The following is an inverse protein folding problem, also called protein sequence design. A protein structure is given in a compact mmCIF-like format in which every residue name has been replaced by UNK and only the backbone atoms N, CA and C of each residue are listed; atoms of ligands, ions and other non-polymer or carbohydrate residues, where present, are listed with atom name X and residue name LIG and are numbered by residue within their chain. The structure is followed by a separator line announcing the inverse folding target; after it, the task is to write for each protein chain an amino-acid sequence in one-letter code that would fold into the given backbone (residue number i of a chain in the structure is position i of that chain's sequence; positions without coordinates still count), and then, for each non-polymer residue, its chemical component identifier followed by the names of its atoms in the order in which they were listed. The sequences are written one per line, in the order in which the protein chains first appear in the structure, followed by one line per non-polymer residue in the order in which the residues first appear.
data_IF_751656211407
#
_entry.id   IF_751656211407
#
_cell.length_a   1.000
_cell.length_b   1.000
_cell.length_c   1.000
_cell.angle_alpha   90.00
_cell.angle_beta   90.00
_cell.angle_gamma   90.00
#
_symmetry.space_group_name_H-M   'P 1'
#
loop_
_entity.id
_entity.type
_entity.pdbx_description
1 polymer ?
#
# COMPACT_ATOMS: atom_id res chain seq x y z
N UNK A 1 -18.81 26.64 5.04
CA UNK A 1 -18.09 25.35 4.43
C UNK A 1 -17.89 25.07 3.51
N UNK A 2 -16.77 24.95 2.89
CA UNK A 2 -17.04 24.34 1.28
C UNK A 2 -16.42 22.93 0.89
N UNK A 3 -17.02 22.09 0.25
CA UNK A 3 -16.72 20.65 0.20
C UNK A 3 -15.74 20.77 -1.22
N UNK A 4 -14.77 20.57 -1.30
CA UNK A 4 -13.74 20.14 -2.47
C UNK A 4 -14.03 18.90 -2.75
N UNK A 5 -14.43 18.86 -3.99
CA UNK A 5 -14.53 17.87 -4.92
C UNK A 5 -13.23 17.25 -5.92
N UNK A 6 -12.06 16.86 -5.44
CA UNK A 6 -11.19 16.23 -6.18
C UNK A 6 -11.38 15.07 -7.20
N UNK A 7 -11.03 15.36 -8.68
CA UNK A 7 -11.62 14.33 -9.51
C UNK A 7 -10.10 14.27 -10.06
N UNK A 8 -9.48 12.72 -10.59
CA UNK A 8 -8.54 12.49 -11.52
C UNK A 8 -8.94 12.13 -12.57
N UNK A 9 -9.40 12.78 -14.35
CA UNK A 9 -10.15 12.42 -15.21
C UNK A 9 -11.16 11.89 -14.90
N UNK A 10 -12.18 11.02 -15.04
CA UNK A 10 -13.08 10.72 -14.74
C UNK A 10 -13.53 9.98 -13.96
N UNK A 11 -12.68 9.41 -13.25
CA UNK A 11 -12.52 9.02 -11.42
C UNK A 11 -12.75 10.13 -10.58
N UNK A 12 -13.62 9.45 -9.60
CA UNK A 12 -13.84 10.40 -8.80
C UNK A 12 -12.93 10.07 -7.45
N UNK A 13 -12.16 10.85 -6.75
CA UNK A 13 -10.56 10.70 -5.87
C UNK A 13 -10.72 11.01 -4.60
N UNK A 14 -11.15 12.19 -4.01
CA UNK A 14 -11.63 11.93 -3.01
C UNK A 14 -12.47 13.83 -2.23
N UNK A 15 -13.15 13.58 -1.41
CA UNK A 15 -13.94 15.00 -1.07
C UNK A 15 -12.88 15.29 0.46
N UNK A 16 -12.78 17.06 0.55
CA UNK A 16 -11.91 17.52 1.06
C UNK A 16 -12.88 18.94 1.98
N UNK A 17 -12.91 18.95 3.09
CA UNK A 17 -14.13 20.07 3.90
C UNK A 17 -13.18 21.16 4.48
N UNK A 18 -13.29 22.24 3.97
CA UNK A 18 -12.27 23.63 4.32
C UNK A 18 -13.66 24.73 4.55
N UNK A 19 -13.34 25.42 5.48
CA UNK A 19 -13.73 26.57 5.77
C UNK A 19 -13.49 27.86 4.06
N UNK A 20 -14.36 28.77 3.75
CA UNK A 20 -14.26 29.64 2.56
C UNK A 20 -13.36 30.65 2.83
N UNK A 21 -12.70 31.17 4.26
CA UNK A 21 -11.95 32.12 4.65
C UNK A 21 -9.94 30.93 4.80
N UNK A 22 -9.95 29.87 4.66
CA UNK A 22 -8.96 29.26 3.92
C UNK A 22 -7.82 29.59 3.47
N UNK A 23 -6.83 30.06 3.40
CA UNK A 23 -5.98 30.18 2.05
C UNK A 23 -5.63 29.50 1.42
N UNK A 24 -5.55 29.23 -0.22
CA UNK A 24 -5.74 28.37 -1.08
C UNK A 24 -4.35 27.82 -1.25
N UNK A 25 -3.02 28.24 -0.70
CA UNK A 25 -1.71 27.62 -0.45
C UNK A 25 -1.77 26.44 0.47
N UNK A 26 -2.65 27.31 1.64
CA UNK A 26 -2.70 25.83 2.75
C UNK A 26 -3.75 24.73 2.29
N UNK A 27 -4.81 25.44 1.71
CA UNK A 27 -5.62 24.23 1.02
C UNK A 27 -4.75 23.11 0.15
N UNK A 28 -4.06 23.85 -0.81
CA UNK A 28 -3.12 23.03 -1.82
C UNK A 28 -2.24 21.86 -1.09
N UNK A 29 -1.69 22.65 0.21
CA UNK A 29 -1.05 21.36 0.75
C UNK A 29 -1.23 20.02 1.43
N UNK A 30 -2.39 20.52 2.04
CA UNK A 30 -3.24 19.62 2.96
C UNK A 30 -3.78 18.44 1.59
N UNK A 31 -4.60 19.11 0.04
CA UNK A 31 -4.84 17.91 -0.60
C UNK A 31 -3.95 17.40 -1.18
N UNK A 32 -2.78 18.15 -1.28
CA UNK A 32 -1.50 17.53 -2.11
C UNK A 32 -0.65 16.37 -1.40
N UNK A 33 -1.05 16.43 0.37
CA UNK A 33 -0.65 15.70 1.33
C UNK A 33 -1.65 14.29 1.47
N UNK A 34 -2.81 14.34 1.53
CA UNK A 34 -4.20 13.62 1.23
C UNK A 34 -3.33 12.13 0.26
N UNK A 35 -3.58 13.36 -1.23
CA UNK A 35 -3.22 12.43 -3.03
C UNK A 35 -2.30 11.93 -2.50
N UNK A 36 -1.23 12.09 -1.88
CA UNK A 36 0.28 11.23 -1.42
C UNK A 36 0.25 10.38 -0.61
N UNK A 37 -0.79 10.27 0.45
CA UNK A 37 -0.69 9.28 1.59
C UNK A 37 -1.61 8.27 0.95
N UNK A 38 -2.90 8.43 -0.21
CA UNK A 38 -3.38 7.12 -0.27
C UNK A 38 -2.48 6.59 -1.50
N UNK A 39 -1.46 7.34 -2.73
CA UNK A 39 -0.74 6.61 -3.12
C UNK A 39 0.16 5.68 -2.35
N UNK A 40 0.62 6.12 -0.81
CA UNK A 40 1.50 5.26 -0.31
C UNK A 40 0.73 3.97 0.13
N UNK A 41 -0.46 4.38 0.87
CA UNK A 41 -1.61 3.05 1.17
C UNK A 41 -1.33 2.44 0.12
N UNK A 42 -1.40 2.85 -1.06
CA UNK A 42 -2.01 1.59 -1.89
C UNK A 42 -0.76 0.72 -2.34
N UNK A 43 0.31 1.22 -2.21
CA UNK A 43 2.12 0.62 -2.43
C UNK A 43 2.05 -0.30 -1.13
N UNK A 44 1.45 0.25 0.10
CA UNK A 44 1.72 -0.65 1.64
C UNK A 44 0.83 -1.76 1.14
N UNK A 45 -0.26 -1.57 0.80
CA UNK A 45 -1.44 -2.97 0.51
C UNK A 45 -0.75 -3.87 -0.04
N UNK A 46 -0.27 -3.40 -1.53
CA UNK A 46 0.20 -4.32 -2.16
C UNK A 46 1.49 -5.00 -1.78
N UNK A 47 2.17 -4.19 -1.13
CA UNK A 47 3.53 -5.13 -0.77
C UNK A 47 3.33 -5.90 0.58
N UNK A 48 2.19 -5.49 1.37
CA UNK A 48 1.60 -6.43 2.24
C UNK A 48 0.88 -7.55 2.20
N UNK A 49 -0.04 -7.05 0.99
CA UNK A 49 -0.29 -8.56 0.24
C UNK A 49 0.95 -9.81 0.02
N UNK A 50 1.50 -9.51 -0.87
CA UNK A 50 2.60 -10.00 -0.96
C UNK A 50 3.40 -10.51 0.13
N UNK A 51 3.65 -9.67 1.18
CA UNK A 51 4.51 -10.11 2.20
C UNK A 51 3.70 -11.51 3.07
N UNK A 52 2.31 -11.38 3.33
CA UNK A 52 1.42 -12.52 3.20
C UNK A 52 1.39 -13.55 2.65
N UNK A 53 1.99 -13.57 1.40
CA UNK A 53 1.77 -14.88 0.54
C UNK A 53 3.24 -15.07 0.04
N UNK A 54 4.38 -14.13 0.04
CA UNK A 54 5.83 -15.12 0.27
C UNK A 54 6.77 -14.83 0.80
N UNK A 55 6.36 -13.97 2.21
CA UNK A 55 7.56 -13.89 3.55
C UNK A 55 7.94 -12.25 3.24
N UNK A 56 9.39 -12.31 4.01
CA UNK A 56 9.91 -10.84 3.80
C UNK A 56 11.00 -10.88 2.45
N UNK A 57 11.32 -9.63 2.51
CA UNK A 57 11.52 -9.31 1.27
C UNK A 57 13.23 -9.80 1.45
N UNK A 58 14.00 -10.30 0.57
CA UNK A 58 15.31 -10.32 0.12
C UNK A 58 16.37 -9.31 0.35
N UNK A 59 17.65 -9.07 1.08
CA UNK A 59 18.76 -8.03 0.72
C UNK A 59 18.28 -7.63 -1.10
N UNK A 60 18.77 -6.43 -1.31
CA UNK A 60 18.79 -5.85 -2.65
C UNK A 60 19.57 -6.44 -3.42
N UNK A 61 20.75 -7.10 -2.56
CA UNK A 61 22.02 -7.39 -3.76
C UNK A 61 21.36 -8.67 -3.97
N UNK A 62 20.21 -9.56 -3.18
CA UNK A 62 20.25 -11.45 -3.79
C UNK A 62 18.64 -11.10 -4.38
N UNK A 63 18.14 -9.82 -4.49
CA UNK A 63 16.52 -9.81 -5.25
C UNK A 63 16.62 -10.30 -6.70
N UNK A 64 16.06 -11.63 -7.09
CA UNK A 64 16.12 -11.76 -8.60
C UNK A 64 17.06 -13.14 -9.07
N UNK A 65 17.70 -13.36 -7.70
CA UNK A 65 18.99 -14.30 -7.96
C UNK A 65 18.09 -15.42 -7.50
N UNK A 66 18.68 -16.59 -8.10
CA UNK A 66 18.23 -17.90 -7.60
C UNK A 66 19.07 -18.50 -6.88
N UNK A 67 18.56 -19.15 -5.33
CA UNK A 67 19.38 -19.63 -4.58
C UNK A 67 20.47 -20.21 -4.65
N UNK A 68 20.98 -20.85 -5.67
CA UNK A 68 22.03 -21.66 -6.75
C UNK A 68 23.15 -20.27 -6.67
N UNK A 69 22.51 -19.15 -7.16
CA UNK A 69 23.70 -18.10 -7.75
C UNK A 69 24.97 -17.96 -6.83
N UNK A 70 25.90 -18.06 -7.27
CA UNK A 70 26.56 -17.48 -6.24
C UNK A 70 27.02 -15.52 -6.25
N UNK A 71 26.79 -15.02 -4.68
CA UNK A 71 27.26 -13.79 -4.96
C UNK A 71 28.93 -13.47 -5.05
N UNK A 72 29.04 -12.04 -5.22
CA UNK A 72 30.30 -11.70 -5.45
C UNK A 72 31.13 -11.63 -3.30
N UNK A 73 30.02 -11.90 -2.67
CA UNK A 73 30.44 -12.00 -0.93
C UNK A 73 30.86 -13.37 -0.74
N UNK A 74 30.28 -14.09 -1.33
CA UNK A 74 30.70 -15.17 -1.07
C UNK A 74 32.20 -15.72 -1.86
N UNK A 75 32.71 -14.86 -2.22
CA UNK A 75 34.08 -15.23 -3.17
C UNK A 75 35.16 -14.92 -2.49
N UNK A 76 35.74 -15.91 -1.92
CA UNK A 76 36.74 -15.77 -0.99
C UNK A 76 38.16 -15.15 -2.14
N UNK A 77 38.92 -14.24 -1.82
CA UNK A 77 39.59 -13.74 -2.55
C UNK A 77 41.33 -14.23 -2.54
N UNK A 78 41.29 -14.91 -1.19
CA UNK A 78 42.61 -15.53 -0.29
C UNK A 78 42.70 -17.41 -1.08
N UNK A 79 41.44 -17.90 -1.31
CA UNK A 79 41.45 -19.00 -1.74
C UNK A 79 40.84 -19.10 -3.43
N UNK A 80 40.26 -18.23 -4.13
CA UNK A 80 40.09 -18.02 -5.47
C UNK A 80 38.70 -19.32 -5.48
N UNK A 81 38.39 -19.45 -4.36
CA UNK A 81 36.77 -20.51 -4.54
C UNK A 81 35.58 -19.96 -4.16
N UNK A 82 33.97 -20.26 -4.90
CA UNK A 82 33.32 -19.38 -3.94
C UNK A 82 32.41 -20.55 -2.79
N UNK A 83 32.35 -20.63 -1.91
CA UNK A 83 31.56 -21.52 -0.69
C UNK A 83 30.44 -21.43 -1.38
N UNK A 84 30.12 -22.84 -1.50
CA UNK A 84 28.23 -22.86 -2.06
C UNK A 84 27.44 -22.84 -0.75
N UNK A 85 26.78 -21.67 -1.12
CA UNK A 85 25.94 -20.98 -0.26
C UNK A 85 24.70 -21.97 -0.05
N UNK A 86 24.81 -21.85 1.95
CA UNK A 86 23.64 -22.64 2.30
C UNK A 86 22.20 -22.36 2.06
N UNK A 87 21.68 -23.14 1.24
CA UNK A 87 20.06 -22.65 1.20
C UNK A 87 18.77 -22.16 1.85
N UNK A 88 18.61 -21.11 1.71
CA UNK A 88 18.10 -20.49 2.54
C UNK A 88 17.43 -21.37 3.47
N UNK A 89 16.83 -21.53 4.55
CA UNK A 89 16.27 -22.85 5.74
C UNK A 89 14.78 -22.04 5.11
N UNK A 90 14.28 -23.30 4.16
CA UNK A 90 12.29 -23.72 3.65
C UNK A 90 12.19 -23.59 5.23
N UNK A 91 11.57 -22.70 5.91
CA UNK A 91 10.41 -22.64 6.79
C UNK A 91 9.01 -24.20 6.56
N UNK A 92 7.86 -23.88 7.09
CA UNK A 92 7.09 -24.85 7.54
C UNK A 92 6.50 -24.51 5.91
N UNK A 93 5.97 -23.06 6.04
CA UNK A 93 5.26 -22.33 5.06
C UNK A 93 6.04 -22.03 4.42
N UNK A 94 6.93 -22.88 3.50
CA UNK A 94 7.54 -21.96 1.98
C UNK A 94 6.61 -21.98 0.87
N UNK A 95 6.50 -20.70 0.64
CA UNK A 95 5.87 -20.34 -0.74
C UNK A 95 6.68 -19.76 -1.69
N UNK A 96 6.65 -19.98 -2.81
CA UNK A 96 7.82 -19.47 -3.74
C UNK A 96 7.38 -18.31 -4.23
N UNK A 97 7.75 -17.31 -4.24
CA UNK A 97 7.41 -15.98 -4.99
C UNK A 97 7.94 -16.66 -6.51
N UNK A 98 7.04 -16.16 -7.22
CA UNK A 98 6.86 -15.80 -9.37
C UNK A 98 8.12 -14.23 -9.72
N UNK A 99 8.33 -13.72 -9.06
CA UNK A 99 9.40 -12.57 -9.10
C UNK A 99 10.88 -12.99 -8.04
N UNK A 100 11.06 -13.37 -7.33
CA UNK A 100 12.13 -13.91 -6.59
C UNK A 100 12.87 -12.68 -5.69
N UNK A 101 11.93 -12.17 -5.36
CA UNK A 101 12.27 -10.78 -4.58
C UNK A 101 12.00 -10.76 -3.07
N UNK A 102 11.27 -12.08 -3.21
CA UNK A 102 11.32 -12.45 -1.18
C UNK A 102 11.72 -13.73 -0.84
N UNK A 103 11.85 -13.88 0.36
CA UNK A 103 12.57 -15.19 0.47
C UNK A 103 11.00 -16.36 0.09
N UNK A 104 10.45 -16.09 0.29
CA UNK A 104 9.47 -17.34 -0.08
C UNK A 104 8.89 -18.15 1.32
N UNK A 105 9.41 -17.77 2.66
CA UNK A 105 8.79 -17.97 3.61
C UNK A 105 7.94 -17.52 4.12
N UNK A 106 6.39 -17.73 4.10
CA UNK A 106 5.77 -16.97 4.57
C UNK A 106 5.32 -16.99 6.34
N UNK A 107 4.60 -16.05 6.28
CA UNK A 107 3.90 -16.27 8.21
C UNK A 107 3.13 -16.98 8.12
N UNK A 108 2.73 -17.79 9.26
CA UNK A 108 1.43 -18.58 9.58
C UNK A 108 0.05 -18.02 8.87
N UNK A 109 -0.74 -18.97 8.61
CA UNK A 109 -2.00 -18.64 8.19
C UNK A 109 -2.78 -17.63 8.79
N UNK A 110 -2.65 -17.99 10.22
CA UNK A 110 -3.54 -16.81 10.86
C UNK A 110 -2.80 -15.73 10.90
N UNK A 111 -1.80 -15.11 11.16
CA UNK A 111 -1.31 -13.85 10.52
C UNK A 111 -1.63 -13.01 8.90
N UNK A 112 -1.06 -14.46 7.91
CA UNK A 112 -1.87 -13.90 6.65
C UNK A 112 -2.89 -13.27 6.82
N UNK A 113 -3.82 -13.88 7.15
CA UNK A 113 -5.67 -13.96 7.23
C UNK A 113 -5.51 -12.84 7.80
N UNK A 114 -4.94 -11.93 8.75
CA UNK A 114 -5.14 -10.46 9.59
C UNK A 114 -4.10 -9.34 8.74
N UNK A 115 -3.14 -9.93 8.13
CA UNK A 115 -2.59 -8.74 7.24
C UNK A 115 -3.80 -8.80 5.75
N UNK A 116 -4.04 -10.20 5.48
CA UNK A 116 -4.55 -9.76 4.55
C UNK A 116 -6.29 -8.42 4.35
N UNK A 117 -7.18 -9.52 5.77
CA UNK A 117 -8.02 -8.27 6.24
C UNK A 117 -7.64 -6.74 6.36
N UNK A 118 -6.63 -6.14 7.22
CA UNK A 118 -6.32 -5.22 6.92
C UNK A 118 -6.02 -4.21 6.20
N UNK A 119 -5.06 -5.45 4.78
CA UNK A 119 -4.93 -4.74 3.97
C UNK A 119 -6.78 -4.43 2.76
N UNK A 120 -7.39 -5.01 3.54
CA UNK A 120 -8.91 -4.75 2.40
C UNK A 120 -9.60 -3.87 3.22
N UNK A 121 -9.63 -3.92 4.77
CA UNK A 121 -9.99 -2.72 5.21
C UNK A 121 -9.34 -1.18 4.74
N UNK A 122 -8.19 -1.05 4.66
CA UNK A 122 -7.27 -0.12 4.07
C UNK A 122 -7.52 0.27 3.01
N UNK A 123 -7.82 -0.86 1.81
CA UNK A 123 -8.44 -0.37 0.28
C UNK A 123 -9.72 -0.06 0.51
N UNK A 124 -10.46 -0.19 1.18
CA UNK A 124 -11.86 0.23 1.47
C UNK A 124 -12.13 1.42 1.49
N UNK A 125 -11.11 1.92 2.05
CA UNK A 125 -10.67 3.52 3.04
C UNK A 125 -10.26 4.55 1.67
N UNK A 126 -9.69 3.63 0.58
CA UNK A 126 -9.38 4.54 -0.56
C UNK A 126 -10.39 4.33 -1.33
N UNK A 127 -11.39 3.79 -1.58
CA UNK A 127 -12.24 3.46 -2.91
C UNK A 127 -13.41 4.31 -2.93
N UNK A 128 -13.14 4.68 -4.28
CA UNK A 128 -14.46 5.37 -4.88
C UNK A 128 -15.96 5.25 -4.50
N UNK A 129 -15.68 3.96 -3.68
CA UNK A 129 -17.27 3.94 -3.18
C UNK A 129 -17.72 4.54 -1.69
N UNK A 130 -16.40 5.18 -1.03
CA UNK A 130 -16.66 6.01 0.02
C UNK A 130 -16.61 7.55 -0.41
N UNK A 131 -16.10 7.95 -1.76
CA UNK A 131 -16.80 9.32 -2.24
C UNK A 131 -18.23 9.42 -2.41
N UNK A 132 -18.74 8.31 -3.60
CA UNK A 132 -20.36 8.20 -3.94
C UNK A 132 -21.09 8.35 -2.48
N UNK A 133 -20.84 7.60 -1.32
CA UNK A 133 -21.52 7.53 0.12
C UNK A 133 -21.37 8.90 0.39
N UNK A 134 -20.26 9.54 0.52
CA UNK A 134 -20.18 10.80 1.07
C UNK A 134 -21.03 12.13 0.15
N UNK A 135 -20.96 11.53 -0.98
CA UNK A 135 -21.88 12.81 -1.92
C UNK A 135 -22.98 12.41 -1.51
N UNK A 136 -23.61 11.43 -1.30
CA UNK A 136 -25.04 10.97 -0.55
C UNK A 136 -25.35 11.46 0.28
N UNK A 137 -24.65 11.96 1.62
CA UNK A 137 -24.46 12.34 2.66
C UNK A 137 -24.50 13.70 2.71
N UNK A 138 -23.73 14.41 1.57
CA UNK A 138 -23.20 15.88 1.74
C UNK A 138 -24.80 16.48 0.75
N UNK A 139 -25.05 15.76 -0.07
CA UNK A 139 -26.40 16.38 -0.55
C UNK A 139 -27.85 16.67 -0.02
N UNK A 140 -27.49 14.80 0.89
CA UNK A 140 -29.07 15.06 2.18
C UNK A 140 -28.71 16.21 3.07
N UNK A 141 -27.80 16.49 3.53
CA UNK A 141 -27.39 17.46 4.71
C UNK A 141 -27.64 18.98 3.82
N UNK A 142 -27.08 19.80 2.44
CA UNK A 142 -27.32 20.72 1.75
C UNK A 142 -29.05 20.76 1.80
N UNK A 143 -30.08 19.73 1.58
CA UNK A 143 -31.25 19.63 1.64
C UNK A 143 -32.08 20.06 2.68
N UNK A 144 -31.24 19.66 4.02
CA UNK A 144 -31.88 19.75 5.18
C UNK A 144 -31.48 20.80 5.81
N UNK A 145 -30.62 21.89 5.08
CA UNK A 145 -30.08 23.17 5.80
C UNK A 145 -30.91 24.16 4.67
N UNK A 146 -31.12 23.80 3.69
CA UNK A 146 -32.11 24.81 2.97
C UNK A 146 -33.52 24.92 3.42
N UNK A 147 -34.15 23.46 3.65
CA UNK A 147 -35.62 23.61 4.41
C UNK A 147 -35.49 23.82 5.91
N UNK A 148 -34.43 24.26 6.10
CA UNK A 148 -34.38 24.94 7.96
C UNK A 148 -34.02 26.70 7.82
N UNK A 149 -34.25 27.29 6.20
CA UNK A 149 -33.58 28.58 6.19
C UNK A 149 -35.01 29.02 5.55
N UNK A 150 -36.16 28.18 4.93
CA UNK A 150 -37.43 28.40 4.61
C UNK A 150 -38.30 28.53 5.55
#
# INVERSE_FOLDING_TARGET
MVLLHVKRSDKDTFLYETPAATEVDAVLTQVVKIHNLRHKLTRLADAASSLAEHGPMKPPEQQGLDDETPLLEDYDVGTGTVAPRSRSERGPNYRPDPTERRTGNAPTDEIAAVIKRTVEDGRALVSERQVHALHRNADSRIVASCARHM
#
